data_IF_325962415441
#
_entry.id   IF_325962415441
#
_cell.length_a   1.000
_cell.length_b   1.000
_cell.length_c   1.000
_cell.angle_alpha   90.00
_cell.angle_beta   90.00
_cell.angle_gamma   90.00
#
_symmetry.space_group_name_H-M   'P 1'
#
loop_
_entity.id
_entity.type
_entity.pdbx_description
1 polymer ?
#
# COMPACT_ATOMS: atom_id res chain seq x y z
N UNK A 1 -7.09 7.15 33.45
CA UNK A 1 -7.03 8.09 32.30
C UNK A 1 -7.79 9.38 32.58
N UNK A 2 -7.11 10.19 32.88
CA UNK A 2 -8.12 11.60 32.79
C UNK A 2 -8.41 11.61 31.86
N UNK A 3 -9.88 12.11 31.79
CA UNK A 3 -10.27 12.41 30.66
C UNK A 3 -10.49 13.77 30.00
N UNK A 4 -10.00 14.12 29.10
CA UNK A 4 -9.57 15.32 28.39
C UNK A 4 -10.88 15.90 28.04
N UNK A 5 -10.76 17.31 28.21
CA UNK A 5 -12.14 18.51 28.09
C UNK A 5 -12.47 18.61 26.70
N UNK A 6 -13.71 18.76 26.35
CA UNK A 6 -14.12 19.46 24.89
C UNK A 6 -12.96 20.26 24.50
N UNK A 7 -12.64 21.11 25.30
CA UNK A 7 -11.95 21.99 24.38
C UNK A 7 -10.39 21.48 24.33
N UNK A 8 -10.05 20.80 25.09
CA UNK A 8 -8.54 20.19 25.03
C UNK A 8 -8.49 19.15 23.35
N UNK A 9 -9.72 18.42 23.14
CA UNK A 9 -9.91 17.01 22.14
C UNK A 9 -9.87 18.52 20.54
N UNK A 10 -10.45 19.33 20.99
CA UNK A 10 -10.82 20.34 19.86
C UNK A 10 -9.42 21.56 19.49
N UNK A 11 -8.76 21.54 20.43
CA UNK A 11 -7.69 22.10 19.92
C UNK A 11 -6.80 21.40 19.56
N UNK A 12 -6.89 20.40 20.38
CA UNK A 12 -5.86 19.03 19.83
C UNK A 12 -6.55 19.00 18.01
N UNK A 13 -7.52 18.49 17.75
CA UNK A 13 -7.56 18.57 16.42
C UNK A 13 -8.01 19.61 15.51
N UNK A 14 -7.77 20.80 16.18
CA UNK A 14 -6.85 21.99 14.97
C UNK A 14 -5.66 22.09 15.15
N UNK A 15 -4.68 21.89 15.96
CA UNK A 15 -3.51 21.44 15.57
C UNK A 15 -2.99 20.22 14.69
N UNK A 16 -3.64 19.30 14.77
CA UNK A 16 -3.40 18.03 13.83
C UNK A 16 -3.92 18.60 12.59
N UNK A 17 -4.34 19.08 12.43
CA UNK A 17 -5.38 20.03 11.15
C UNK A 17 -4.46 21.08 10.09
N UNK A 18 -3.33 21.71 11.11
CA UNK A 18 -2.87 22.75 10.88
C UNK A 18 -1.32 21.72 10.29
N UNK A 19 -1.44 21.14 11.07
CA UNK A 19 0.41 20.01 10.87
C UNK A 19 -0.21 19.17 9.89
N UNK A 20 -1.42 18.76 9.16
CA UNK A 20 -1.43 18.05 7.88
C UNK A 20 -1.53 19.05 7.02
N UNK A 21 -1.92 20.50 7.05
CA UNK A 21 -1.92 21.23 6.02
C UNK A 21 -0.95 21.86 5.37
N UNK A 22 0.23 22.03 6.61
CA UNK A 22 1.45 22.51 6.09
C UNK A 22 2.28 20.84 5.31
N UNK A 23 1.97 20.00 6.14
CA UNK A 23 2.79 18.82 5.25
C UNK A 23 1.92 18.37 4.20
N UNK A 24 0.72 18.80 3.41
CA UNK A 24 0.15 18.93 2.12
C UNK A 24 0.84 19.77 1.33
N UNK A 25 1.17 21.31 1.71
CA UNK A 25 1.61 22.30 1.12
C UNK A 25 3.38 21.93 0.78
N UNK A 26 3.88 21.33 1.91
CA UNK A 26 5.06 20.63 1.37
C UNK A 26 5.18 19.06 0.61
N UNK A 27 4.16 19.11 0.20
CA UNK A 27 4.07 17.69 -1.00
C UNK A 27 4.42 18.24 -1.97
N UNK A 28 3.74 19.76 -2.60
CA UNK A 28 3.72 20.52 -3.99
C UNK A 28 5.14 20.74 -4.26
N UNK A 29 6.13 21.17 -3.10
CA UNK A 29 7.20 21.39 -3.06
C UNK A 29 7.99 19.97 -3.57
N UNK A 30 7.76 19.15 -2.57
CA UNK A 30 8.66 17.94 -3.01
C UNK A 30 8.27 17.17 -4.60
N UNK A 31 7.10 16.95 -4.85
CA UNK A 31 6.81 16.72 -6.29
C UNK A 31 7.24 17.53 -7.21
N UNK A 32 7.64 18.88 -7.12
CA UNK A 32 8.45 19.52 -7.76
C UNK A 32 9.97 19.33 -7.88
N UNK A 33 10.67 19.24 -6.66
CA UNK A 33 12.11 18.40 -6.93
C UNK A 33 12.09 16.98 -7.42
N UNK A 34 11.59 16.44 -7.71
CA UNK A 34 10.90 15.10 -7.44
C UNK A 34 10.78 14.73 -9.33
N UNK A 35 9.98 15.65 -9.89
CA UNK A 35 9.99 16.43 -11.29
C UNK A 35 11.00 16.30 -12.02
N UNK A 36 12.06 17.64 -11.16
CA UNK A 36 13.10 17.52 -11.40
C UNK A 36 14.60 16.60 -11.47
N UNK A 37 14.18 15.81 -10.27
CA UNK A 37 15.23 14.72 -10.43
C UNK A 37 14.83 13.65 -11.34
N UNK A 38 13.49 13.33 -11.69
CA UNK A 38 12.93 12.31 -12.74
C UNK A 38 13.89 13.02 -14.25
N UNK A 39 13.42 14.24 -14.68
CA UNK A 39 13.87 15.24 -15.78
C UNK A 39 15.39 15.12 -16.08
N UNK A 40 16.52 14.75 -14.92
CA UNK A 40 17.66 14.92 -14.91
C UNK A 40 18.28 13.08 -14.69
N UNK A 41 17.14 12.29 -15.01
CA UNK A 41 17.75 11.20 -14.85
C UNK A 41 17.57 10.35 -16.16
N UNK A 42 18.56 9.37 -16.37
CA UNK A 42 18.52 8.97 -17.81
C UNK A 42 16.83 7.90 -18.07
N UNK A 43 16.43 8.18 -19.10
CA UNK A 43 15.71 6.86 -18.92
C UNK A 43 15.44 5.40 -18.86
N UNK A 44 15.40 4.66 -17.49
CA UNK A 44 15.97 3.60 -17.25
C UNK A 44 15.26 2.67 -18.10
N UNK A 45 15.74 1.58 -18.03
CA UNK A 45 15.46 -0.11 -18.85
C UNK A 45 15.03 -0.40 -18.54
N UNK A 46 13.47 -0.83 -18.93
CA UNK A 46 12.21 -1.61 -18.27
C UNK A 46 12.52 -2.73 -18.13
N UNK A 47 12.69 -3.31 -17.16
CA UNK A 47 13.43 -4.76 -16.95
C UNK A 47 11.55 -5.81 -16.97
N UNK A 48 11.47 -5.85 -18.09
CA UNK A 48 10.13 -7.09 -18.22
C UNK A 48 11.00 -8.31 -17.70
N UNK A 49 10.26 -8.40 -16.67
CA UNK A 49 10.12 -9.98 -15.99
C UNK A 49 9.52 -10.92 -17.08
N UNK A 50 10.42 -11.83 -17.50
CA UNK A 50 9.24 -12.59 -19.15
C UNK A 50 8.47 -13.63 -17.85
N UNK A 51 8.37 -13.77 -18.98
CA UNK A 51 7.02 -15.08 -18.63
C UNK A 51 7.18 -16.72 -18.52
N UNK A 52 7.48 -16.40 -17.27
CA UNK A 52 7.38 -18.00 -16.81
C UNK A 52 7.14 -17.90 -15.13
N UNK A 53 6.49 -17.17 -14.20
CA UNK A 53 6.27 -16.99 -12.98
C UNK A 53 5.78 -17.80 -12.38
N UNK A 54 6.34 -18.72 -11.90
CA UNK A 54 6.31 -19.65 -10.66
C UNK A 54 5.35 -18.90 -9.66
N UNK A 55 4.09 -19.76 -9.09
CA UNK A 55 3.77 -18.91 -8.05
C UNK A 55 4.34 -18.15 -7.11
N UNK A 56 4.00 -16.80 -7.08
CA UNK A 56 4.97 -16.00 -6.13
C UNK A 56 3.68 -15.58 -4.64
N UNK A 57 4.46 -15.58 -3.68
CA UNK A 57 3.63 -14.62 -2.45
C UNK A 57 4.26 -13.84 -1.74
N UNK A 58 3.82 -12.47 -1.80
CA UNK A 58 4.31 -11.68 -0.67
C UNK A 58 3.60 -11.00 0.63
N UNK A 59 3.91 -11.69 1.69
CA UNK A 59 2.64 -11.34 2.79
C UNK A 59 3.68 -9.95 3.82
N UNK A 60 3.24 -9.13 4.26
CA UNK A 60 4.09 -8.17 5.03
C UNK A 60 2.62 -7.76 5.69
N UNK A 61 3.39 -6.32 6.10
CA UNK A 61 2.58 -5.38 6.94
C UNK A 61 2.64 -3.61 5.98
N UNK A 62 1.68 -3.41 6.91
CA UNK A 62 1.46 -1.91 6.23
C UNK A 62 3.06 -1.21 7.08
N UNK A 63 3.61 -1.36 7.01
CA UNK A 63 5.02 -0.23 7.42
C UNK A 63 6.01 -1.48 8.31
N UNK A 64 6.66 -0.94 8.61
CA UNK A 64 7.34 -1.57 9.78
C UNK A 64 8.19 -1.04 11.38
N UNK A 65 7.80 0.60 11.03
CA UNK A 65 8.52 1.23 12.17
C UNK A 65 7.26 1.73 13.17
N UNK A 66 7.23 0.82 14.41
CA UNK A 66 6.35 1.14 14.98
C UNK A 66 6.74 1.21 16.54
N UNK A 67 6.90 1.70 17.01
CA UNK A 67 7.30 1.44 18.52
C UNK A 67 6.94 0.83 19.57
N UNK A 68 5.14 0.90 19.27
CA UNK A 68 4.44 -0.26 19.90
C UNK A 68 5.44 -1.62 19.96
N UNK A 69 5.46 -1.90 18.49
CA UNK A 69 6.09 -3.50 18.24
C UNK A 69 7.48 -3.93 19.43
N UNK A 70 8.00 -2.60 20.12
CA UNK A 70 9.25 -2.74 20.66
C UNK A 70 8.23 -3.52 22.04
N UNK A 71 9.16 -4.98 22.47
CA UNK A 71 8.79 -6.00 23.26
C UNK A 71 8.13 -6.91 23.05
N UNK A 72 7.09 -7.18 21.68
CA UNK A 72 6.01 -8.03 20.78
C UNK A 72 6.84 -8.45 20.05
N UNK A 73 7.58 -7.49 18.92
CA UNK A 73 7.93 -7.80 17.58
C UNK A 73 9.65 -7.79 17.50
N UNK A 74 9.76 -6.67 18.29
CA UNK A 74 11.07 -6.11 18.09
C UNK A 74 11.61 -6.31 19.81
N UNK A 75 12.86 -6.39 19.36
CA UNK A 75 13.37 -6.30 20.86
C UNK A 75 12.98 -5.05 21.77
N UNK A 76 12.98 -4.81 23.37
CA UNK A 76 12.83 -3.87 23.65
C UNK A 76 13.61 -2.61 23.53
N UNK A 77 14.70 -2.62 23.64
CA UNK A 77 16.18 -2.34 23.64
C UNK A 77 16.39 -1.53 21.82
N UNK A 78 15.90 -2.29 21.63
CA UNK A 78 16.18 -2.53 19.68
C UNK A 78 16.80 -1.12 19.14
N UNK A 79 17.55 -0.80 18.84
CA UNK A 79 17.72 0.89 17.89
C UNK A 79 16.75 0.70 16.65
N UNK A 80 16.78 2.27 16.45
CA UNK A 80 15.62 2.49 15.59
C UNK A 80 16.63 2.00 13.91
N UNK A 81 17.55 2.15 13.96
CA UNK A 81 18.20 1.48 12.93
C UNK A 81 18.65 0.01 12.48
N UNK A 82 18.20 -0.80 13.53
CA UNK A 82 18.36 -2.51 13.07
C UNK A 82 16.72 -2.73 12.69
N UNK A 83 15.40 -1.78 13.47
CA UNK A 83 14.67 -2.24 13.34
C UNK A 83 14.09 -2.90 11.71
N UNK A 84 14.70 -2.13 10.86
CA UNK A 84 14.34 -2.47 9.22
C UNK A 84 15.23 -4.18 9.22
N UNK A 85 15.92 -4.49 9.46
CA UNK A 85 16.87 -5.50 9.21
C UNK A 85 16.08 -6.58 9.78
N UNK A 86 15.41 -6.54 11.07
CA UNK A 86 14.70 -7.27 12.33
C UNK A 86 13.32 -7.79 11.33
N UNK A 87 12.29 -7.03 11.02
CA UNK A 87 11.45 -6.96 9.89
C UNK A 87 11.94 -7.55 8.79
N UNK A 88 12.91 -7.28 8.08
CA UNK A 88 13.33 -8.00 6.47
C UNK A 88 13.66 -9.89 6.95
N UNK A 89 14.24 -9.79 8.22
CA UNK A 89 14.22 -11.01 8.67
C UNK A 89 13.20 -12.62 8.67
N UNK A 90 12.04 -11.62 8.98
CA UNK A 90 10.70 -12.08 8.84
C UNK A 90 9.64 -11.78 7.98
N UNK A 91 9.84 -11.00 6.90
CA UNK A 91 8.78 -10.72 5.46
C UNK A 91 10.08 -10.19 4.77
N UNK A 92 9.76 -10.71 3.53
CA UNK A 92 10.14 -10.18 2.25
C UNK A 92 10.07 -9.27 1.42
N UNK A 93 8.63 -8.87 2.19
CA UNK A 93 7.51 -7.22 1.55
C UNK A 93 7.37 -6.17 2.56
N UNK A 94 7.35 -4.85 2.05
CA UNK A 94 6.57 -4.47 3.16
C UNK A 94 5.76 -3.03 2.19
N UNK A 95 4.52 -2.72 2.65
CA UNK A 95 4.06 -1.70 2.05
C UNK A 95 3.95 -0.09 2.71
N UNK A 96 4.89 0.42 1.59
CA UNK A 96 5.17 1.98 2.52
C UNK A 96 3.78 2.60 2.55
N UNK A 97 3.29 3.23 3.55
CA UNK A 97 2.08 3.94 4.24
C UNK A 97 3.23 5.52 3.92
N UNK A 98 4.45 5.67 4.62
CA UNK A 98 4.81 6.70 4.34
C UNK A 98 4.68 8.16 3.73
N UNK A 99 5.12 7.54 2.02
CA UNK A 99 4.64 8.15 1.03
C UNK A 99 3.44 8.64 0.79
N UNK A 100 2.59 8.33 1.44
CA UNK A 100 0.93 8.78 1.41
C UNK A 100 1.13 10.13 1.97
N UNK A 101 1.93 10.51 2.88
CA UNK A 101 1.82 11.67 3.86
C UNK A 101 2.90 12.71 3.44
N UNK A 102 3.98 11.89 3.22
CA UNK A 102 5.14 12.43 2.90
C UNK A 102 5.60 11.96 1.70
N UNK A 103 6.00 13.17 0.36
CA UNK A 103 6.43 12.39 -0.80
C UNK A 103 7.94 12.57 -0.40
N UNK A 104 8.41 11.16 -1.10
CA UNK A 104 9.84 10.79 -0.64
C UNK A 104 10.60 11.45 -1.71
N UNK A 105 11.79 12.07 -0.87
CA UNK A 105 12.49 12.32 -1.63
C UNK A 105 13.76 11.01 -2.46
N UNK A 106 14.46 11.61 -3.77
CA UNK A 106 15.46 10.40 -4.69
C UNK A 106 16.26 9.84 -3.34
N UNK A 107 16.86 10.73 -2.50
CA UNK A 107 17.63 10.21 -1.66
C UNK A 107 16.95 9.16 -0.54
N UNK A 108 15.90 9.36 0.06
CA UNK A 108 15.36 8.96 0.85
C UNK A 108 14.90 7.48 -0.09
N UNK A 109 14.57 7.55 -1.02
CA UNK A 109 14.24 6.06 -1.74
C UNK A 109 15.63 5.54 -2.20
N UNK A 110 16.82 5.72 -2.58
CA UNK A 110 18.10 5.31 -2.55
C UNK A 110 18.75 5.00 -1.38
N UNK A 111 17.60 5.51 -0.08
CA UNK A 111 18.16 4.55 0.87
C UNK A 111 17.31 3.37 1.33
N UNK A 112 16.45 3.42 0.91
CA UNK A 112 15.08 1.61 1.22
C UNK A 112 15.85 1.29 -0.07
N UNK A 113 16.60 1.65 -1.61
CA UNK A 113 16.98 0.04 -2.15
C UNK A 113 18.47 0.10 -1.45
N UNK A 114 18.89 0.83 -0.80
CA UNK A 114 20.67 0.59 -0.02
C UNK A 114 20.33 -0.26 1.14
N UNK A 115 19.22 -0.34 2.08
CA UNK A 115 19.37 -0.98 3.23
C UNK A 115 18.53 -2.49 3.12
N UNK A 116 18.06 -2.43 2.18
CA UNK A 116 17.18 -4.00 2.14
C UNK A 116 17.91 -4.80 1.31
N UNK A 117 18.30 -6.00 1.30
CA UNK A 117 18.77 -7.04 0.50
C UNK A 117 18.18 -7.17 -0.87
N UNK A 118 18.90 -7.61 -1.49
CA UNK A 118 18.27 -7.74 -3.01
C UNK A 118 16.94 -7.89 -3.81
N UNK A 119 16.24 -9.18 -2.93
CA UNK A 119 15.50 -9.77 -2.71
C UNK A 119 13.95 -9.38 -2.51
N UNK A 120 14.50 -8.21 -1.25
CA UNK A 120 12.91 -7.33 -0.52
C UNK A 120 12.46 -6.55 -1.76
N UNK A 121 11.69 -6.71 -1.33
CA UNK A 121 10.07 -5.60 -2.54
C UNK A 121 9.31 -4.93 -1.65
N UNK A 122 9.55 -3.62 -2.05
CA UNK A 122 8.85 -2.60 -1.35
C UNK A 122 7.33 -1.91 -2.56
N UNK A 123 6.37 -2.28 -1.69
CA UNK A 123 4.50 -1.76 -2.39
C UNK A 123 5.05 -0.14 -1.82
N UNK A 124 4.25 1.14 -2.53
CA UNK A 124 4.26 2.01 -2.22
C UNK A 124 3.03 2.76 -2.40
N UNK A 125 2.17 3.21 -1.28
CA UNK A 125 1.27 3.58 -1.38
C UNK A 125 1.22 5.08 -2.06
N UNK A 126 1.11 5.38 -2.82
CA UNK A 126 1.07 6.76 -3.72
C UNK A 126 0.55 7.89 -2.70
N UNK A 127 0.73 9.09 -2.85
CA UNK A 127 0.81 10.28 -2.01
C UNK A 127 -0.27 10.87 -1.94
N UNK A 128 -1.12 11.27 -0.68
CA UNK A 128 -2.47 12.03 -0.61
C UNK A 128 -2.85 13.08 -1.39
N UNK A 129 -1.78 13.71 -1.97
CA UNK A 129 -2.02 14.94 -2.57
C UNK A 129 -2.53 14.32 -4.26
N UNK A 130 -2.31 13.20 -4.98
CA UNK A 130 -3.30 12.50 -6.06
C UNK A 130 -4.20 11.73 -5.56
N UNK A 131 -4.22 11.01 -4.98
CA UNK A 131 -5.44 10.25 -4.19
C UNK A 131 -6.77 11.12 -3.70
N UNK A 132 -6.68 12.06 -2.73
CA UNK A 132 -7.15 12.87 -1.84
C UNK A 132 -7.25 13.91 -2.11
N UNK A 133 -6.20 14.88 -2.30
CA UNK A 133 -5.95 16.04 -2.44
C UNK A 133 -6.96 16.54 -4.09
N UNK A 134 -6.28 16.41 -4.85
CA UNK A 134 -6.92 16.04 -6.15
C UNK A 134 -7.30 15.14 -6.98
N UNK A 135 -7.59 14.06 -6.13
CA UNK A 135 -8.44 13.04 -6.96
C UNK A 135 -8.33 12.74 -7.69
N UNK A 136 -7.01 12.82 -8.81
CA UNK A 136 -6.87 12.35 -10.10
C UNK A 136 -6.74 13.50 -10.73
N UNK A 137 -7.70 14.91 -10.41
CA UNK A 137 -7.73 15.86 -11.46
C UNK A 137 -6.45 16.45 -11.69
N UNK A 138 -6.12 16.55 -12.91
CA UNK A 138 -4.97 17.67 -13.41
C UNK A 138 -3.34 16.87 -12.26
N UNK A 139 -3.22 15.73 -12.18
CA UNK A 139 -2.26 14.97 -11.87
C UNK A 139 -1.53 13.77 -12.81
N UNK A 140 -1.22 13.84 -14.31
CA UNK A 140 -1.17 13.15 -15.09
C UNK A 140 0.74 13.20 -14.64
N UNK A 141 0.86 14.43 -14.80
CA UNK A 141 2.34 14.63 -14.64
C UNK A 141 2.77 14.27 -13.11
N UNK A 142 2.53 14.61 -12.16
CA UNK A 142 2.63 13.83 -11.02
C UNK A 142 2.51 12.70 -10.37
N UNK A 143 1.53 11.63 -11.42
CA UNK A 143 2.01 10.17 -11.16
C UNK A 143 2.86 9.58 -11.61
N UNK A 144 3.48 10.53 -13.17
CA UNK A 144 4.74 10.65 -14.01
C UNK A 144 5.75 10.44 -12.73
N UNK A 145 6.08 11.89 -12.09
CA UNK A 145 6.96 12.22 -11.10
C UNK A 145 7.16 10.95 -9.90
N UNK A 146 6.09 10.62 -9.70
CA UNK A 146 6.18 9.66 -8.81
C UNK A 146 6.14 8.39 -8.84
N UNK A 147 5.85 7.68 -10.35
CA UNK A 147 6.39 6.74 -11.12
C UNK A 147 8.04 6.64 -10.97
N UNK A 148 8.65 7.46 -10.70
CA UNK A 148 10.10 7.65 -11.06
C UNK A 148 10.45 7.21 -9.49
N UNK A 149 9.63 6.62 -8.49
CA UNK A 149 10.28 6.07 -7.14
C UNK A 149 10.49 4.30 -7.66
N UNK A 150 9.85 4.19 -8.64
CA UNK A 150 10.12 2.86 -9.26
C UNK A 150 11.47 2.55 -10.01
N UNK A 151 11.79 3.48 -10.53
CA UNK A 151 13.04 3.62 -11.56
C UNK A 151 13.94 3.81 -10.33
N UNK A 152 13.81 4.34 -9.50
CA UNK A 152 15.28 4.00 -8.16
C UNK A 152 15.03 2.92 -7.91
N UNK A 153 14.15 2.26 -7.26
CA UNK A 153 14.16 0.92 -6.63
C UNK A 153 14.21 -0.28 -7.71
N UNK A 154 14.00 -0.35 -9.11
CA UNK A 154 14.20 -0.99 -9.73
C UNK A 154 13.50 -2.50 -9.57
N UNK A 155 14.25 -3.22 -9.57
CA UNK A 155 13.78 -5.12 -8.80
C UNK A 155 13.49 -5.24 -7.60
N UNK A 156 13.29 -4.47 -6.98
CA UNK A 156 12.99 -4.30 -5.34
C UNK A 156 11.37 -3.24 -5.52
N UNK A 157 11.28 -2.98 -6.58
CA UNK A 157 9.78 -2.27 -7.08
C UNK A 157 8.60 -3.45 -6.86
N UNK A 158 7.65 -3.27 -6.01
CA UNK A 158 6.04 -3.83 -5.82
C UNK A 158 5.27 -3.49 -6.92
N UNK A 159 4.25 -3.03 -5.86
CA UNK A 159 3.26 -2.04 -6.63
C UNK A 159 3.30 -0.59 -6.12
N UNK A 160 2.39 -0.27 -7.23
CA UNK A 160 1.96 1.24 -6.66
C UNK A 160 0.66 1.14 -5.93
N UNK A 161 0.16 1.77 -4.70
CA UNK A 161 -1.14 1.66 -4.47
C UNK A 161 -1.86 3.00 -4.56
N UNK A 162 -2.52 2.92 -5.07
CA UNK A 162 -3.87 4.21 -5.12
C UNK A 162 -5.07 3.47 -4.33
N UNK A 163 -4.78 4.59 -3.20
CA UNK A 163 -6.17 4.10 -1.76
C UNK A 163 -6.79 5.67 -2.20
N UNK A 164 -8.54 5.74 -2.65
CA UNK A 164 -9.00 6.43 -2.65
C UNK A 164 -10.33 6.80 -1.69
N UNK A 165 -10.50 8.12 -1.23
CA UNK A 165 -11.06 7.99 0.44
C UNK A 165 -12.72 8.15 0.26
N UNK A 166 -13.02 7.66 1.05
CA UNK A 166 -14.67 7.33 1.35
C UNK A 166 -15.63 7.58 0.41
N UNK A 167 -15.30 9.27 0.60
CA UNK A 167 -16.08 10.16 -0.49
C UNK A 167 -16.36 10.19 -1.17
N UNK A 168 -15.53 9.36 -2.27
CA UNK A 168 -15.34 9.33 -3.88
C UNK A 168 -16.00 7.93 -4.33
N UNK A 169 -16.95 8.58 -4.92
CA UNK A 169 -18.02 7.30 -5.31
C UNK A 169 -18.13 6.65 -7.05
N UNK A 170 -18.03 5.16 -7.34
CA UNK A 170 -17.97 5.16 -8.65
C UNK A 170 -18.94 6.18 -9.25
N UNK A 171 -18.12 6.69 -10.52
CA UNK A 171 -18.85 7.02 -11.89
C UNK A 171 -18.23 6.50 -13.53
N UNK A 172 -18.52 6.76 -14.35
CA UNK A 172 -17.70 6.44 -15.39
C UNK A 172 -16.31 7.48 -15.53
N UNK A 173 -16.66 8.20 -15.50
CA UNK A 173 -15.83 9.56 -15.58
C UNK A 173 -15.11 9.35 -14.62
N UNK A 174 -14.76 9.42 -13.40
CA UNK A 174 -13.92 8.79 -12.60
C UNK A 174 -13.15 7.26 -12.60
N UNK A 175 -13.39 6.80 -13.50
CA UNK A 175 -13.18 5.10 -13.56
C UNK A 175 -12.18 5.63 -15.13
N UNK A 176 -12.58 6.35 -15.88
CA UNK A 176 -11.61 6.58 -16.68
C UNK A 176 -10.37 7.75 -16.77
N UNK A 177 -10.80 9.02 -16.14
CA UNK A 177 -9.92 9.46 -15.27
C UNK A 177 -8.62 8.72 -14.70
N UNK A 178 -9.15 7.64 -13.96
CA UNK A 178 -8.10 7.11 -12.45
C UNK A 178 -6.99 6.13 -14.01
N UNK A 179 -8.02 5.50 -14.57
CA UNK A 179 -7.19 4.43 -15.57
C UNK A 179 -6.48 5.05 -16.37
N UNK A 180 -6.99 6.62 -16.96
CA UNK A 180 -6.31 7.16 -18.10
C UNK A 180 -4.63 7.60 -17.84
N UNK A 181 -4.48 7.37 -16.31
CA UNK A 181 -2.95 7.92 -16.10
C UNK A 181 -2.19 7.74 -15.46
N UNK A 182 -2.49 6.26 -15.22
CA UNK A 182 -1.48 4.95 -15.01
C UNK A 182 -0.61 4.66 -15.69
N UNK A 183 0.31 4.72 -15.57
CA UNK A 183 1.66 3.91 -16.32
C UNK A 183 1.60 2.22 -16.27
N UNK A 184 1.52 1.61 -17.87
CA UNK A 184 1.39 0.65 -17.48
C UNK A 184 2.11 -0.64 -17.86
N UNK A 185 3.15 0.38 -17.42
CA UNK A 185 4.86 -0.46 -17.28
C UNK A 185 4.92 -0.82 -15.74
N UNK A 186 3.92 -0.09 -14.78
CA UNK A 186 4.04 -0.28 -13.60
C UNK A 186 2.95 -1.35 -12.66
N UNK A 187 3.03 -2.00 -11.68
CA UNK A 187 1.95 -2.48 -11.10
C UNK A 187 0.81 -1.92 -10.16
N UNK A 188 0.43 -1.20 -10.88
CA UNK A 188 -0.98 -0.19 -10.44
C UNK A 188 -2.15 -1.09 -9.75
N UNK A 189 -2.40 -0.53 -8.40
CA UNK A 189 -3.24 -1.55 -7.77
C UNK A 189 -4.28 -0.08 -6.98
N UNK A 190 -5.69 -0.28 -7.47
CA UNK A 190 -6.53 0.87 -7.01
C UNK A 190 -7.43 0.11 -5.87
N UNK A 191 -7.33 0.90 -4.66
CA UNK A 191 -8.55 0.86 -3.40
C UNK A 191 -9.56 1.58 -3.18
N UNK A 192 -10.84 0.95 -3.42
CA UNK A 192 -11.41 2.07 -3.16
C UNK A 192 -12.29 1.77 -1.78
N UNK A 193 -13.17 3.16 -1.26
CA UNK A 193 -13.44 2.48 0.00
C UNK A 193 -14.91 3.03 -0.05
N UNK A 194 -15.71 2.91 -1.15
CA UNK A 194 -16.86 2.65 -1.14
C UNK A 194 -17.69 1.92 -1.61
N UNK A 195 -18.65 1.27 -1.50
CA UNK A 195 -19.38 -0.10 -2.07
C UNK A 195 -19.57 -0.06 -3.73
N UNK A 196 -19.76 1.34 -4.10
CA UNK A 196 -20.12 1.57 -5.39
C UNK A 196 -19.26 1.25 -6.95
N UNK A 197 -17.82 0.72 -6.21
CA UNK A 197 -16.92 0.17 -7.40
C UNK A 197 -17.04 -1.29 -7.42
N UNK A 198 -17.83 -1.79 -6.46
CA UNK A 198 -17.73 -3.26 -6.84
C UNK A 198 -18.50 -3.81 -7.78
N UNK A 199 -18.48 -3.54 -8.67
CA UNK A 199 -19.29 -3.39 -10.25
C UNK A 199 -18.20 -4.15 -11.23
N UNK A 200 -19.00 -5.04 -12.45
CA UNK A 200 -18.00 -5.38 -13.61
C UNK A 200 -18.17 -4.56 -14.68
N UNK A 201 -18.37 -3.64 -14.81
CA UNK A 201 -17.93 -2.49 -15.42
C UNK A 201 -16.61 -2.28 -15.11
N UNK A 202 -16.24 -1.70 -13.53
CA UNK A 202 -15.21 -1.25 -12.75
C UNK A 202 -14.23 -2.73 -13.32
N UNK A 203 -14.77 -3.93 -13.27
CA UNK A 203 -13.53 -5.02 -13.11
C UNK A 203 -12.91 -5.77 -14.55
N UNK A 204 -13.89 -4.93 -15.18
CA UNK A 204 -13.99 -5.11 -17.05
C UNK A 204 -12.90 -4.03 -17.27
N UNK A 205 -12.85 -3.17 -17.04
CA UNK A 205 -11.93 -1.76 -17.51
C UNK A 205 -10.58 -2.15 -16.33
N UNK A 206 -10.73 -2.54 -15.67
CA UNK A 206 -9.30 -3.04 -14.95
C UNK A 206 -8.81 -4.09 -15.49
N UNK A 207 -9.85 -5.07 -15.69
CA UNK A 207 -8.86 -5.87 -16.57
C UNK A 207 -8.29 -5.72 -17.99
N UNK A 208 -9.16 -4.79 -18.74
CA UNK A 208 -8.58 -4.30 -20.04
C UNK A 208 -6.88 -3.65 -19.69
N UNK A 209 -7.05 -2.23 -18.83
CA UNK A 209 -5.98 -1.89 -18.39
C UNK A 209 -4.94 -2.47 -17.84
N UNK A 210 -5.25 -3.88 -17.64
CA UNK A 210 -3.99 -4.02 -16.66
C UNK A 210 -3.82 -4.27 -15.15
N UNK A 211 -5.07 -3.03 -14.46
CA UNK A 211 -4.50 -2.62 -13.53
C UNK A 211 -5.03 -3.86 -12.20
N UNK A 212 -4.59 -3.34 -10.97
CA UNK A 212 -4.97 -4.24 -10.21
C UNK A 212 -5.82 -4.08 -9.24
N UNK A 213 -6.92 -4.83 -9.02
CA UNK A 213 -8.25 -4.13 -7.90
C UNK A 213 -7.78 -4.62 -6.52
N UNK A 214 -7.97 -3.83 -5.93
CA UNK A 214 -7.30 -4.22 -4.14
C UNK A 214 -8.65 -4.50 -3.63
N UNK A 215 -8.63 -6.22 -2.89
CA UNK A 215 -9.60 -6.27 -2.27
C UNK A 215 -9.18 -6.19 -0.85
N UNK A 216 -10.13 -5.76 -0.04
CA UNK A 216 -10.34 -5.05 1.31
C UNK A 216 -11.16 -5.61 2.03
N UNK A 217 -10.04 -6.88 3.01
CA UNK A 217 -10.66 -7.06 4.03
C UNK A 217 -11.03 -6.25 5.14
N UNK A 218 -12.33 -5.35 5.19
CA UNK A 218 -12.40 -3.88 5.89
C UNK A 218 -13.94 -4.20 5.96
N UNK A 219 -14.37 -3.20 7.54
CA UNK A 219 -16.03 -2.94 7.42
C UNK A 219 -16.49 -2.44 6.41
N UNK A 220 -17.98 -2.98 6.18
CA UNK A 220 -18.93 -1.90 5.36
C UNK A 220 -18.53 -2.04 3.58
N UNK A 221 -17.45 -2.80 3.52
CA UNK A 221 -17.20 -3.18 2.26
C UNK A 221 -17.45 -4.37 1.63
N UNK A 222 -17.97 -4.61 0.43
CA UNK A 222 -17.85 -6.45 -0.11
C UNK A 222 -16.46 -7.01 0.68
N UNK A 223 -16.63 -8.21 1.17
CA UNK A 223 -16.16 -9.07 1.73
C UNK A 223 -15.58 -10.43 0.59
N UNK A 224 -15.05 -9.69 -0.70
CA UNK A 224 -14.81 -10.30 -1.60
C UNK A 224 -13.51 -10.21 -2.22
N UNK A 225 -12.69 -11.69 -2.60
CA UNK A 225 -11.29 -11.49 -3.46
C UNK A 225 -11.50 -11.05 -5.32
N UNK A 226 -11.14 -9.70 -5.37
CA UNK A 226 -11.50 -9.72 -7.01
C UNK A 226 -10.15 -9.76 -7.72
N UNK A 227 -10.23 -10.50 -8.83
CA UNK A 227 -8.62 -10.88 -9.47
C UNK A 227 -8.79 -9.91 -10.96
N UNK A 228 -8.33 -8.79 -11.62
CA UNK A 228 -8.32 -8.07 -12.56
C UNK A 228 -7.51 -8.55 -13.32
N UNK A 229 -6.23 -9.08 -12.61
CA UNK A 229 -4.95 -8.98 -13.86
C UNK A 229 -4.28 -10.48 -12.89
N UNK A 230 -3.04 -10.97 -13.56
CA UNK A 230 -2.52 -12.13 -13.03
C UNK A 230 -1.84 -11.86 -11.64
N UNK A 231 -2.13 -10.53 -11.24
CA UNK A 231 -2.03 -10.41 -9.80
C UNK A 231 -3.24 -10.39 -9.04
N UNK A 232 -3.22 -10.60 -7.57
CA UNK A 232 -4.15 -10.42 -6.74
C UNK A 232 -3.10 -9.30 -5.73
N UNK A 233 -4.02 -8.28 -5.44
CA UNK A 233 -3.82 -7.74 -4.05
C UNK A 233 -5.09 -7.66 -3.35
N UNK A 234 -4.23 -7.63 -1.52
CA UNK A 234 -4.98 -8.25 -0.58
C UNK A 234 -4.82 -6.95 0.60
N UNK A 235 -5.52 -6.02 1.24
CA UNK A 235 -5.67 -5.58 2.54
C UNK A 235 -6.10 -5.83 3.65
N UNK A 236 -6.13 -6.50 4.65
CA UNK A 236 -6.56 -6.72 5.83
C UNK A 236 -6.22 -5.36 7.23
N UNK A 237 -7.97 -4.82 7.06
CA UNK A 237 -8.03 -3.54 7.87
C UNK A 237 -8.69 -4.06 9.07
N UNK A 238 -9.00 -5.09 8.82
CA UNK A 238 -10.31 -5.92 10.52
C UNK A 238 -11.70 -5.72 10.01
N UNK A 239 -12.51 -6.88 9.91
CA UNK A 239 -13.36 -6.88 9.78
C UNK A 239 -14.78 -6.40 10.40
N UNK A 240 -14.28 -6.02 11.98
CA UNK A 240 -15.63 -4.98 12.91
C UNK A 240 -14.67 -3.87 13.11
N UNK A 241 -13.73 -3.47 13.02
CA UNK A 241 -13.12 -1.88 13.40
C UNK A 241 -12.00 -2.02 12.39
N UNK A 242 -11.90 -0.58 11.75
CA UNK A 242 -10.66 -0.10 10.95
C UNK A 242 -9.78 -0.36 11.83
N UNK A 243 -8.10 -1.00 11.52
CA UNK A 243 -7.28 -1.22 11.85
C UNK A 243 -6.92 -1.87 12.95
N UNK A 244 -8.25 -2.42 13.86
CA UNK A 244 -7.73 -3.42 15.16
C UNK A 244 -8.97 -4.33 15.07
N UNK A 245 -8.41 -5.33 14.57
CA UNK A 245 -8.46 -6.86 14.53
C UNK A 245 -7.79 -7.37 14.26
N UNK A 246 -8.03 -8.42 15.98
CA UNK A 246 -6.65 -9.53 15.51
C UNK A 246 -7.58 -11.00 15.27
N UNK A 247 -6.90 -11.16 13.72
CA UNK A 247 -7.58 -12.20 12.76
C UNK A 247 -7.89 -13.79 13.48
N UNK A 248 -8.32 -14.54 13.34
CA UNK A 248 -8.65 -16.01 14.16
C UNK A 248 -8.14 -16.43 12.85
N UNK A 249 -7.65 -17.58 12.84
CA UNK A 249 -7.29 -18.92 11.62
C UNK A 249 -8.82 -18.86 11.19
N UNK A 250 -9.88 -18.99 11.62
CA UNK A 250 -11.20 -19.13 10.69
C UNK A 250 -11.15 -18.42 10.09
N UNK A 251 -10.68 -17.40 10.28
CA UNK A 251 -10.76 -16.13 9.27
C UNK A 251 -9.74 -16.07 8.01
N UNK A 252 -8.63 -16.50 8.93
CA UNK A 252 -7.94 -16.60 7.84
C UNK A 252 -7.47 -17.50 6.94
N UNK A 253 -8.37 -18.81 7.31
CA UNK A 253 -8.32 -19.97 6.58
C UNK A 253 -9.52 -19.35 5.08
N UNK A 254 -10.33 -18.70 5.49
CA UNK A 254 -11.20 -18.51 4.49
C UNK A 254 -10.50 -17.58 3.51
N UNK A 255 -9.14 -16.87 3.96
CA UNK A 255 -8.72 -16.10 2.59
C UNK A 255 -7.39 -16.56 2.43
N UNK A 256 -7.09 -17.79 2.45
CA UNK A 256 -5.82 -19.12 2.27
C UNK A 256 -7.29 -19.63 0.91
N UNK A 257 -8.17 -19.85 1.18
CA UNK A 257 -8.67 -20.80 0.50
C UNK A 257 -9.31 -19.98 -0.98
N UNK A 258 -9.72 -18.28 -0.98
CA UNK A 258 -9.95 -17.50 -1.75
C UNK A 258 -8.55 -17.42 -2.18
N UNK A 259 -7.72 -16.88 -1.99
CA UNK A 259 -6.00 -16.85 -2.63
C UNK A 259 -5.51 -18.14 -3.30
N UNK A 260 -5.86 -19.27 -3.08
CA UNK A 260 -5.62 -20.43 -3.86
C UNK A 260 -6.38 -20.74 -4.92
N UNK A 261 -8.21 -20.31 -4.80
CA UNK A 261 -8.80 -20.17 -5.98
C UNK A 261 -8.88 -19.36 -6.82
N UNK A 262 -8.41 -18.28 -6.70
CA UNK A 262 -7.98 -17.12 -7.74
C UNK A 262 -7.27 -17.53 -9.03
N UNK A 263 -6.55 -18.80 -9.07
CA UNK A 263 -5.94 -18.96 -10.03
C UNK A 263 -4.76 -17.73 -10.35
N UNK A 264 -4.16 -16.97 -9.55
CA UNK A 264 -3.43 -15.98 -9.28
C UNK A 264 -1.98 -16.21 -9.54
N UNK A 265 -1.08 -15.79 -10.57
CA UNK A 265 0.62 -15.96 -10.45
C UNK A 265 1.28 -15.64 -9.26
N UNK A 266 0.51 -14.47 -8.90
CA UNK A 266 1.54 -13.28 -7.85
C UNK A 266 0.18 -12.80 -6.75
N UNK A 267 0.57 -13.11 -5.40
CA UNK A 267 -0.39 -12.50 -4.16
C UNK A 267 0.38 -11.83 -3.82
N UNK A 268 -0.19 -10.08 -3.06
CA UNK A 268 0.41 -9.56 -2.71
C UNK A 268 -0.77 -9.20 -1.49
N UNK A 269 -0.34 -9.43 -0.30
CA UNK A 269 -0.68 -9.45 0.70
C UNK A 269 -0.60 -8.61 2.12
N UNK A 270 -1.13 -7.20 3.05
CA UNK A 270 -0.33 -6.62 3.41
C UNK A 270 -1.42 -5.99 4.33
N UNK A 271 -0.74 -6.85 5.97
CA UNK A 271 -1.44 -6.53 7.14
C UNK A 271 -1.53 -4.90 7.66
N UNK A 272 -2.76 -4.52 8.03
CA UNK A 272 -2.79 -2.99 8.57
C UNK A 272 -3.61 -2.26 9.67
N UNK A 273 -3.86 -3.89 10.30
CA UNK A 273 -4.70 -4.62 11.56
C UNK A 273 -4.12 -3.70 12.57
N UNK A 274 -3.31 -2.78 12.65
CA UNK A 274 -1.93 -2.77 13.50
C UNK A 274 -1.75 -1.95 14.96
N UNK A 275 -3.44 -0.86 15.10
CA UNK A 275 -3.81 -0.72 16.11
C UNK A 275 -3.49 -0.94 17.68
N UNK A 276 -3.56 -2.21 17.62
CA UNK A 276 -3.13 -2.78 18.94
C UNK A 276 -2.28 -3.95 18.61
N UNK A 277 -0.97 -3.72 17.46
CA UNK A 277 -0.39 -4.73 17.15
C UNK A 277 -0.63 -5.68 16.79
N UNK A 278 -1.47 -5.82 15.99
CA UNK A 278 -1.82 -7.82 15.58
C UNK A 278 -1.62 -7.81 13.90
N UNK A 279 -0.73 -7.12 13.34
CA UNK A 279 -0.44 -6.94 11.93
C UNK A 279 0.44 -8.00 11.62
N UNK A 280 1.37 -7.92 12.47
CA UNK A 280 2.69 -8.73 12.56
C UNK A 280 2.18 -10.21 13.01
N UNK A 281 1.82 -10.69 14.05
CA UNK A 281 0.96 -11.89 14.29
C UNK A 281 0.11 -12.63 12.94
N UNK A 282 -0.35 -11.83 12.51
CA UNK A 282 -1.99 -11.89 11.43
C UNK A 282 -0.88 -12.22 10.41
N UNK A 283 -0.10 -11.33 9.72
CA UNK A 283 0.81 -11.76 8.84
C UNK A 283 1.60 -12.95 8.40
N UNK A 284 2.49 -13.22 9.79
CA UNK A 284 3.39 -14.57 10.25
C UNK A 284 2.14 -16.13 9.98
N UNK A 285 1.01 -15.36 10.76
CA UNK A 285 0.21 -16.67 10.56
C UNK A 285 -0.61 -17.39 8.82
N UNK A 286 -0.65 -15.72 8.09
CA UNK A 286 -1.14 -15.97 6.91
C UNK A 286 0.06 -16.67 6.14
N UNK A 287 1.01 -16.25 5.97
CA UNK A 287 2.23 -17.11 5.52
C UNK A 287 2.32 -18.60 5.97
N UNK A 288 2.49 -19.12 7.40
CA UNK A 288 2.27 -19.96 7.66
C UNK A 288 1.52 -21.11 7.13
N UNK A 289 0.48 -20.51 6.62
CA UNK A 289 -1.25 -21.22 6.91
C UNK A 289 -1.38 -21.50 4.94
N UNK A 290 -0.51 -20.86 4.34
CA UNK A 290 -0.15 -21.12 2.73
C UNK A 290 0.77 -21.86 2.48
N UNK A 291 1.63 -21.91 3.59
CA UNK A 291 3.03 -22.60 2.86
C UNK A 291 3.00 -23.98 3.61
N UNK A 292 2.24 -24.10 4.18
CA UNK A 292 1.54 -25.66 4.89
C UNK A 292 0.42 -26.64 3.87
N UNK A 293 0.20 -25.57 2.56
CA UNK A 293 -0.94 -25.95 2.22
C UNK A 293 -0.36 -26.42 0.54
N UNK A 294 0.62 -25.41 0.46
CA UNK A 294 1.68 -25.56 -1.33
C UNK A 294 2.17 -26.93 -1.42
#
# INVERSE_FOLDING_TARGET
MIKRTAEEIESRRARRAERRQKQRDANIVRAAKMHLARLASDPLTVITSGDNVAWRVHIGCSGWYYWHWKGHFYPTDAPSNQLFSIYQDNFKTVELNAPFYSWPTAATVKTWKRQAEPSFVYTIKVCELITHIKRFEDTHALIEDFGYIADVLGVQMGCFLFQLPPSVRYSPDMLQMILSQLDPRRKNVVEFRHKSWWNEDVYSAFKAAGAIFCSCSGPRLPDELVRTADDIYIRFHGIKQWYRHDYSDAELTVWVERIKLSGAKIVWAYFNNDRDGYSIKNAKRLLQMIDASA
#
